data_IF_942117209716
#
_entry.id   IF_942117209716
#
_cell.length_a   1.000
_cell.length_b   1.000
_cell.length_c   1.000
_cell.angle_alpha   90.00
_cell.angle_beta   90.00
_cell.angle_gamma   90.00
#
_symmetry.space_group_name_H-M   'P 1'
#
loop_
_entity.id
_entity.type
_entity.pdbx_description
1 polymer ?
#
# COMPACT_ATOMS: atom_id res chain seq x y z
N UNK A 1 -11.65 16.61 30.14
CA UNK A 1 -10.61 15.72 29.94
C UNK A 1 -10.76 14.70 29.02
N UNK A 2 -11.78 13.74 29.20
CA UNK A 2 -11.42 12.69 27.86
C UNK A 2 -12.18 13.17 26.98
N UNK A 3 -12.99 14.25 26.41
CA UNK A 3 -13.79 14.72 25.46
C UNK A 3 -12.48 15.25 24.54
N UNK A 4 -11.72 15.62 25.31
CA UNK A 4 -10.83 17.18 24.68
C UNK A 4 -9.44 16.12 24.46
N UNK A 5 -9.08 15.12 25.22
CA UNK A 5 -8.18 14.17 24.50
C UNK A 5 -8.84 13.61 23.25
N UNK A 6 -9.89 12.97 23.59
CA UNK A 6 -10.63 12.30 21.91
C UNK A 6 -10.36 12.65 20.67
N UNK A 7 -10.72 14.71 21.00
CA UNK A 7 -10.77 15.29 19.69
C UNK A 7 -8.71 15.59 19.36
N UNK A 8 -7.94 15.65 19.93
CA UNK A 8 -7.35 15.81 19.68
C UNK A 8 -6.53 14.67 18.69
N UNK A 9 -6.52 13.21 19.36
CA UNK A 9 -6.30 12.25 19.35
C UNK A 9 -6.85 11.85 17.56
N UNK A 10 -8.17 12.48 17.22
CA UNK A 10 -8.35 12.29 15.71
C UNK A 10 -7.92 13.33 14.94
N UNK A 11 -7.52 14.73 15.74
CA UNK A 11 -6.71 15.69 14.99
C UNK A 11 -5.35 15.13 14.16
N UNK A 12 -4.98 14.33 15.46
CA UNK A 12 -3.17 13.43 15.02
C UNK A 12 -3.37 12.92 13.94
N UNK A 13 -4.58 11.87 14.18
CA UNK A 13 -4.72 10.51 12.96
C UNK A 13 -5.10 11.39 11.90
N UNK A 14 -5.98 12.51 11.61
CA UNK A 14 -6.23 12.64 10.74
C UNK A 14 -4.99 13.37 9.65
N UNK A 15 -4.10 14.33 10.88
CA UNK A 15 -2.95 14.85 10.30
C UNK A 15 -2.02 13.59 9.66
N UNK A 16 -2.06 12.60 10.61
CA UNK A 16 -1.08 11.37 9.57
C UNK A 16 -1.34 10.86 8.61
N UNK A 17 -2.57 10.90 7.75
CA UNK A 17 -3.42 10.13 7.03
C UNK A 17 -2.62 10.11 5.79
N UNK A 18 -2.18 11.17 5.01
CA UNK A 18 -0.86 11.47 4.23
C UNK A 18 0.17 10.37 4.35
N UNK A 19 1.14 10.61 5.09
CA UNK A 19 1.85 9.89 5.30
C UNK A 19 1.47 8.16 5.84
N UNK A 20 0.23 8.06 6.35
CA UNK A 20 0.03 6.40 5.94
C UNK A 20 -0.21 5.74 4.46
N UNK A 21 -0.91 6.61 3.50
CA UNK A 21 -1.25 6.30 2.36
C UNK A 21 0.14 6.30 1.55
N UNK A 22 1.33 7.06 1.79
CA UNK A 22 2.67 7.19 1.13
C UNK A 22 3.25 5.81 1.57
N UNK A 23 3.39 5.35 3.37
CA UNK A 23 3.71 4.03 3.57
C UNK A 23 3.12 3.12 3.09
N UNK A 24 1.43 2.91 2.80
CA UNK A 24 1.43 1.59 1.90
C UNK A 24 1.48 1.73 0.21
N UNK A 25 1.98 2.70 -0.10
CA UNK A 25 2.15 3.14 -1.23
C UNK A 25 3.16 2.55 -1.70
N UNK A 26 4.20 2.99 -0.97
CA UNK A 26 5.85 2.11 -0.43
C UNK A 26 6.00 0.49 -0.18
N UNK A 27 4.97 0.23 0.29
CA UNK A 27 4.95 -0.96 0.72
C UNK A 27 4.58 -1.76 -0.87
N UNK A 28 3.44 -1.51 -1.79
CA UNK A 28 2.99 -2.23 -2.93
C UNK A 28 3.95 -2.21 -3.64
N UNK A 29 4.52 -1.02 -3.99
CA UNK A 29 5.99 -0.23 -4.49
C UNK A 29 7.12 -1.56 -4.63
N UNK A 30 7.24 -2.21 -3.14
CA UNK A 30 7.90 -3.46 -3.17
C UNK A 30 7.49 -4.70 -3.65
N UNK A 31 6.48 -5.04 -4.23
CA UNK A 31 5.95 -6.32 -4.57
C UNK A 31 5.67 -5.46 -6.19
N UNK A 32 6.23 -7.02 -6.86
CA UNK A 32 6.71 -6.83 -8.51
C UNK A 32 5.13 -6.67 -8.90
N UNK A 33 3.74 -7.23 -8.42
CA UNK A 33 2.72 -6.52 -8.87
C UNK A 33 2.18 -5.65 -8.41
N UNK A 34 2.93 -5.07 -7.91
CA UNK A 34 2.41 -3.82 -6.70
C UNK A 34 1.02 -4.13 -6.08
N UNK A 35 1.17 -5.57 -5.58
CA UNK A 35 -0.25 -5.89 -5.22
C UNK A 35 0.10 -7.13 -4.19
N UNK A 36 -0.78 -6.67 -2.68
CA UNK A 36 -0.44 -8.02 -1.81
C UNK A 36 -2.07 -8.39 -1.31
N UNK A 37 -2.23 -9.95 -0.83
CA UNK A 37 -3.36 -9.87 -0.27
C UNK A 37 -3.88 -8.83 0.96
N UNK A 38 -4.75 -8.32 1.00
CA UNK A 38 -5.53 -7.58 2.01
C UNK A 38 -5.16 -8.07 3.35
N UNK A 39 -5.83 -9.44 3.44
CA UNK A 39 -5.39 -10.28 4.66
C UNK A 39 -4.01 -10.35 5.73
N UNK A 40 -2.94 -10.25 4.63
CA UNK A 40 -1.37 -9.87 4.83
C UNK A 40 -1.48 -8.25 5.36
N UNK A 41 -1.95 -7.45 4.99
CA UNK A 41 -2.16 -6.19 5.61
C UNK A 41 -2.64 -5.88 7.33
N UNK A 42 -3.79 -6.80 6.87
CA UNK A 42 -4.04 -6.96 8.20
C UNK A 42 -3.58 -8.13 9.37
N UNK A 43 -2.62 -8.74 9.19
CA UNK A 43 -1.67 -9.66 10.39
C UNK A 43 -1.01 -8.14 10.38
N UNK A 44 -0.26 -7.44 10.11
CA UNK A 44 0.95 -6.35 10.63
C UNK A 44 -0.12 -4.46 10.30
N UNK A 45 -0.85 -4.24 10.22
CA UNK A 45 -1.76 -3.08 10.31
C UNK A 45 -1.31 -2.43 11.01
N UNK A 46 -1.50 -2.49 12.78
CA UNK A 46 -0.41 -1.49 13.20
C UNK A 46 0.93 -1.48 13.66
N UNK A 47 1.21 -2.03 12.91
CA UNK A 47 3.01 -1.74 12.96
C UNK A 47 2.73 -1.25 11.74
N UNK A 48 2.23 -1.11 10.71
CA UNK A 48 1.93 -0.20 9.34
C UNK A 48 1.90 1.27 10.48
N UNK A 49 0.99 1.42 11.48
CA UNK A 49 0.81 2.44 11.87
C UNK A 49 -0.78 2.78 10.79
N UNK A 50 -1.32 1.61 10.32
CA UNK A 50 -2.95 1.85 9.90
C UNK A 50 -3.68 2.42 11.59
N UNK A 51 -5.13 2.71 10.79
CA UNK A 51 -5.90 3.24 11.70
C UNK A 51 -6.45 2.30 11.68
N UNK A 52 -7.69 1.65 12.92
CA UNK A 52 -8.40 0.39 12.81
C UNK A 52 -9.39 0.15 12.15
N UNK A 53 -9.81 1.43 11.52
CA UNK A 53 -10.49 1.67 10.11
C UNK A 53 -10.27 1.39 8.93
N UNK A 54 -8.89 1.11 8.85
CA UNK A 54 -7.67 1.97 7.42
C UNK A 54 -8.42 1.37 6.19
N UNK A 55 -9.37 0.45 6.38
CA UNK A 55 -10.42 -0.12 4.76
C UNK A 55 -11.07 1.09 4.30
N UNK A 56 -12.22 1.77 5.27
CA UNK A 56 -12.42 2.75 5.28
C UNK A 56 -11.77 3.84 4.89
N UNK A 57 -11.12 4.28 6.00
CA UNK A 57 -10.77 5.98 5.92
C UNK A 57 -9.39 5.92 5.54
N UNK A 58 -8.69 4.97 5.07
CA UNK A 58 -7.43 4.89 3.99
C UNK A 58 -7.46 4.12 2.50
N UNK A 59 -7.85 3.42 2.75
CA UNK A 59 -8.12 2.44 1.03
C UNK A 59 -9.42 3.09 0.61
N UNK A 60 -10.44 2.91 0.88
CA UNK A 60 -11.78 3.43 0.80
C UNK A 60 -11.78 5.02 0.04
N UNK A 61 -11.37 5.70 0.90
CA UNK A 61 -11.00 7.01 0.57
C UNK A 61 -9.75 7.67 -0.42
N UNK A 62 -9.65 6.76 -0.91
CA UNK A 62 -8.46 6.98 -1.55
C UNK A 62 -8.54 5.86 -2.75
N UNK A 63 -9.32 6.14 -3.81
CA UNK A 63 -9.85 4.88 -5.02
C UNK A 63 -9.16 5.08 -5.83
N UNK A 64 -8.39 6.72 -6.18
CA UNK A 64 -7.13 6.71 -7.11
C UNK A 64 -6.06 6.47 -6.73
N UNK A 65 -5.60 5.85 -5.56
CA UNK A 65 -4.05 4.78 -5.23
C UNK A 65 -4.02 3.90 -5.33
N UNK A 66 -5.46 3.54 -4.67
CA UNK A 66 -5.83 2.39 -3.88
C UNK A 66 -6.71 1.25 -4.71
N UNK A 67 -6.74 -0.11 -4.97
CA UNK A 67 -7.72 -0.60 -5.63
C UNK A 67 -7.83 -2.14 -5.08
N UNK A 68 -9.12 -2.48 -4.70
CA UNK A 68 -9.62 -3.89 -3.97
C UNK A 68 -10.22 -4.55 -5.33
N UNK A 69 -9.67 -5.59 -5.07
CA UNK A 69 -9.77 -6.76 -6.16
C UNK A 69 -10.13 -8.29 -5.68
N UNK A 70 -11.47 -8.72 -6.52
CA UNK A 70 -11.81 -10.56 -6.02
C UNK A 70 -10.28 -11.37 -6.00
N UNK A 71 -9.71 -12.06 -4.98
CA UNK A 71 -8.91 -12.81 -5.19
C UNK A 71 -9.38 -14.25 -5.12
N UNK A 72 -8.30 -15.21 -5.49
CA UNK A 72 -8.83 -16.34 -6.26
C UNK A 72 -9.70 -17.61 -5.24
N UNK A 73 -9.69 -17.26 -3.77
CA UNK A 73 -10.31 -18.08 -2.97
C UNK A 73 -11.98 -16.71 -2.35
N UNK A 74 -12.64 -17.35 -1.88
CA UNK A 74 -14.14 -16.57 -1.78
C UNK A 74 -13.43 -16.10 -0.28
N UNK A 75 -14.05 -14.84 -0.16
CA UNK A 75 -14.12 -13.90 1.09
C UNK A 75 -12.48 -13.10 0.57
N UNK A 76 -11.54 -13.31 -0.49
CA UNK A 76 -9.78 -13.11 -0.43
C UNK A 76 -9.96 -11.92 -0.95
N UNK A 77 -9.71 -10.76 -0.88
CA UNK A 77 -9.12 -9.53 -1.46
C UNK A 77 -7.81 -9.18 -1.36
N UNK A 78 -7.70 -8.94 -2.79
CA UNK A 78 -6.59 -8.33 -2.99
C UNK A 78 -6.19 -6.51 -2.77
N UNK A 79 -4.97 -6.01 -2.55
CA UNK A 79 -5.28 -4.38 -2.43
C UNK A 79 -4.25 -4.38 -3.42
N UNK A 80 -4.25 -3.73 -4.70
CA UNK A 80 -4.07 -3.05 -5.48
C UNK A 80 -3.33 -1.70 -5.64
N UNK A 81 -1.97 -0.74 -5.76
CA UNK A 81 -1.36 0.17 -6.31
C UNK A 81 -2.25 0.78 -7.88
N UNK A 82 -3.32 1.69 -7.62
CA UNK A 82 -3.72 1.91 -8.91
C UNK A 82 -2.17 3.19 -9.72
N UNK A 83 -2.04 2.22 -11.07
CA UNK A 83 -1.30 3.10 -12.15
C UNK A 83 -1.65 3.71 -13.04
N UNK A 84 -1.83 5.02 -12.56
CA UNK A 84 -2.44 6.00 -13.90
C UNK A 84 -1.75 6.44 -15.25
N UNK A 85 -1.94 6.77 -16.16
CA UNK A 85 -1.41 6.39 -17.58
C UNK A 85 0.02 7.11 -17.67
N UNK A 86 1.02 6.88 -18.67
CA UNK A 86 2.35 7.10 -19.06
C UNK A 86 3.04 8.14 -18.29
N UNK A 87 2.75 9.10 -18.24
CA UNK A 87 3.13 10.33 -17.69
C UNK A 87 3.70 10.42 -15.96
N UNK A 88 3.13 10.21 -15.35
CA UNK A 88 3.33 9.80 -13.96
C UNK A 88 3.99 8.53 -13.55
N UNK A 89 4.91 8.04 -14.69
CA UNK A 89 5.23 7.00 -14.69
C UNK A 89 6.91 6.84 -14.08
N UNK A 90 7.61 8.45 -14.34
CA UNK A 90 8.43 8.75 -14.04
C UNK A 90 8.68 8.97 -12.51
N UNK A 91 7.73 8.57 -11.38
CA UNK A 91 7.75 8.95 -10.06
C UNK A 91 7.11 7.61 -9.89
N UNK A 92 7.38 6.35 -10.47
CA UNK A 92 7.62 5.21 -9.92
C UNK A 92 8.46 4.69 -8.99
N UNK A 93 8.07 4.60 -7.54
CA UNK A 93 8.92 3.62 -6.39
C UNK A 93 9.11 2.44 -7.70
N UNK A 94 10.55 1.92 -7.02
CA UNK A 94 11.07 0.93 -7.48
C UNK A 94 11.52 0.03 -6.39
N UNK A 95 11.58 -1.01 -6.06
CA UNK A 95 12.61 -1.36 -4.61
C UNK A 95 14.26 -1.37 -5.84
N UNK A 96 15.18 -1.12 -5.21
CA UNK A 96 16.33 -1.25 -5.29
C UNK A 96 16.59 -2.66 -5.89
N UNK A 97 16.24 -3.39 -4.56
CA UNK A 97 16.29 -5.05 -5.21
C UNK A 97 15.81 -5.52 -6.34
N UNK A 98 14.96 -5.07 -7.15
CA UNK A 98 14.35 -5.20 -8.31
C UNK A 98 15.03 -5.18 -9.42
N UNK A 99 15.64 -4.14 -9.43
CA UNK A 99 16.97 -3.74 -10.23
C UNK A 99 18.05 -4.63 -10.26
N UNK A 100 18.33 -5.23 -9.17
CA UNK A 100 19.24 -6.32 -9.35
C UNK A 100 18.75 -7.47 -9.88
N UNK A 101 18.00 -7.86 -9.44
CA UNK A 101 16.87 -9.46 -9.78
C UNK A 101 16.76 -9.37 -11.62
N UNK A 102 16.20 -8.30 -12.15
CA UNK A 102 16.67 -8.36 -13.84
C UNK A 102 18.02 -8.70 -14.46
N UNK A 103 18.68 -7.94 -13.60
CA UNK A 103 20.06 -8.48 -14.16
C UNK A 103 21.21 -9.79 -13.48
N UNK A 104 20.64 -10.09 -13.09
CA UNK A 104 20.89 -11.60 -12.18
C UNK A 104 20.04 -12.44 -13.29
N UNK A 105 18.62 -12.58 -13.55
CA UNK A 105 18.41 -13.57 -14.25
C UNK A 105 18.47 -13.57 -15.83
N UNK A 106 18.52 -12.28 -16.27
CA UNK A 106 18.97 -12.31 -17.82
C UNK A 106 20.02 -12.62 -17.69
N UNK A 107 21.46 -12.73 -17.19
CA UNK A 107 22.34 -13.26 -17.18
C UNK A 107 22.19 -15.01 -17.17
N UNK A 108 20.99 -15.28 -17.20
CA UNK A 108 21.55 -17.04 -16.92
C UNK A 108 20.43 -17.38 -17.77
N UNK A 109 19.83 -16.63 -18.52
CA UNK A 109 18.80 -16.97 -19.97
C UNK A 109 19.98 -16.99 -21.26
N UNK A 110 21.21 -16.77 -20.91
CA UNK A 110 22.52 -16.84 -22.09
C UNK A 110 23.23 -18.34 -22.02
N UNK A 111 22.98 -19.26 -20.80
CA UNK A 111 23.78 -20.11 -20.81
C UNK A 111 22.60 -21.60 -21.25
#
# INVERSE_FOLDING_TARGET
>A
AAIEISRQEALAINAALPLVVDRLVRLLSMSMSKSIPLRAVFKVWRELGLPDDFEDSVISKNPHVFRLSDGHEPNTHILELVQEDEEEKSLKLEAAVEKWRVVECCSKEEC
#
